data_IF_170887985652
#
_entry.id   IF_170887985652
#
_cell.length_a   1.000
_cell.length_b   1.000
_cell.length_c   1.000
_cell.angle_alpha   90.00
_cell.angle_beta   90.00
_cell.angle_gamma   90.00
#
_symmetry.space_group_name_H-M   'P 1'
#
loop_
_entity.id
_entity.type
_entity.pdbx_description
1 polymer ?
#
# COMPACT_ATOMS: atom_id res chain seq x y z
N UNK A 1 4.65 1.52 33.83
CA UNK A 1 5.26 1.74 32.24
C UNK A 1 6.47 1.91 33.07
N UNK A 2 7.91 0.68 31.91
CA UNK A 2 9.21 1.68 32.64
C UNK A 2 9.74 2.15 31.88
N UNK A 3 9.38 2.77 30.72
CA UNK A 3 9.77 3.52 29.76
C UNK A 3 10.89 3.23 28.96
N UNK A 4 10.35 1.91 28.59
CA UNK A 4 11.74 1.33 27.69
C UNK A 4 11.51 1.12 26.43
N UNK A 5 10.35 2.17 25.78
CA UNK A 5 10.31 2.16 24.00
C UNK A 5 11.65 2.83 23.61
N UNK A 6 11.78 2.03 22.88
CA UNK A 6 13.36 2.12 21.60
C UNK A 6 13.60 3.31 21.22
N UNK A 7 12.21 3.41 20.57
CA UNK A 7 12.55 4.87 19.39
C UNK A 7 11.85 6.05 19.91
N UNK A 8 11.88 7.79 20.07
CA UNK A 8 11.20 8.20 20.13
C UNK A 8 9.50 8.56 19.70
N UNK A 9 9.40 7.98 18.62
CA UNK A 9 8.11 6.97 18.02
C UNK A 9 7.22 6.27 19.24
N UNK A 10 7.78 5.14 19.93
CA UNK A 10 7.36 4.34 20.57
C UNK A 10 7.18 5.12 22.00
N UNK A 11 8.25 5.61 22.42
CA UNK A 11 8.05 6.39 23.80
C UNK A 11 7.55 7.67 23.73
N UNK A 12 7.13 8.62 22.89
CA UNK A 12 6.11 9.58 22.12
C UNK A 12 5.03 9.36 22.82
N UNK A 13 4.76 8.31 22.13
CA UNK A 13 2.87 7.62 22.71
C UNK A 13 2.98 7.33 24.06
N UNK A 14 3.74 7.23 24.81
CA UNK A 14 3.56 7.20 26.37
C UNK A 14 3.27 8.68 26.95
N UNK A 15 4.34 9.55 26.50
CA UNK A 15 4.48 10.57 26.51
C UNK A 15 3.52 11.70 26.18
N UNK A 16 2.86 11.29 25.57
CA UNK A 16 1.53 12.17 24.75
C UNK A 16 0.21 12.11 25.56
N UNK A 17 -0.09 13.22 26.23
CA UNK A 17 -1.88 12.74 26.68
C UNK A 17 -2.30 12.41 25.78
N UNK A 18 -2.60 12.50 24.34
CA UNK A 18 -3.55 11.96 23.97
C UNK A 18 -3.47 10.17 23.32
N UNK A 19 -2.51 10.25 23.56
CA UNK A 19 -2.27 8.86 23.35
C UNK A 19 -1.91 7.78 25.00
N UNK A 20 -1.73 8.15 25.96
CA UNK A 20 -1.21 7.99 27.23
C UNK A 20 -2.50 7.14 27.37
N UNK A 21 -3.57 7.67 27.62
CA UNK A 21 -4.63 6.78 27.82
C UNK A 21 -4.98 5.58 27.35
N UNK A 22 -5.22 5.44 26.09
CA UNK A 22 -4.63 4.51 24.72
C UNK A 22 -3.78 3.50 25.29
N UNK A 23 -2.13 3.78 25.88
CA UNK A 23 -1.13 2.78 26.14
C UNK A 23 -1.54 2.35 27.58
N UNK A 24 -2.03 2.60 28.31
CA UNK A 24 -2.50 2.47 29.61
C UNK A 24 -3.32 1.88 29.48
N UNK A 25 -4.72 1.64 28.88
CA UNK A 25 -5.20 0.81 28.38
C UNK A 25 -4.87 -0.82 28.13
N UNK A 26 -4.10 -0.68 27.11
CA UNK A 26 -3.52 -1.86 26.02
C UNK A 26 -2.61 -2.91 27.07
N UNK A 27 -1.71 -1.63 28.08
CA UNK A 27 -0.86 -2.21 29.02
C UNK A 27 -1.50 -3.15 29.83
N UNK A 28 -2.75 -2.97 30.42
CA UNK A 28 -3.37 -3.56 31.34
C UNK A 28 -4.29 -4.49 31.25
N UNK A 29 -4.94 -3.98 29.63
CA UNK A 29 -5.71 -5.19 29.05
C UNK A 29 -5.17 -5.46 27.51
N UNK A 30 -4.66 -6.94 27.49
CA UNK A 30 -4.18 -7.29 26.27
C UNK A 30 -5.65 -7.60 25.31
N UNK A 31 -6.16 -8.16 25.82
CA UNK A 31 -7.61 -8.46 24.66
C UNK A 31 -7.79 -6.85 24.34
N UNK A 32 -7.94 -5.85 24.83
CA UNK A 32 -8.50 -4.76 24.24
C UNK A 32 -7.27 -4.41 23.13
N UNK A 33 -5.83 -4.67 24.01
CA UNK A 33 -5.04 -4.54 22.54
C UNK A 33 -5.22 -4.96 21.14
N UNK A 34 -5.57 -6.65 21.15
CA UNK A 34 -5.48 -7.41 20.13
C UNK A 34 -7.34 -6.95 19.43
N UNK A 35 -8.36 -6.41 19.94
CA UNK A 35 -8.91 -6.12 19.25
C UNK A 35 -8.86 -4.79 18.34
N UNK A 36 -8.19 -4.02 18.78
CA UNK A 36 -8.55 -2.53 18.32
C UNK A 36 -7.07 -2.82 17.29
N UNK A 37 -6.01 -3.76 17.40
CA UNK A 37 -5.07 -4.05 16.26
C UNK A 37 -6.10 -4.62 15.41
N UNK A 38 -6.73 -5.86 15.11
CA UNK A 38 -7.54 -6.31 14.54
C UNK A 38 -8.15 -5.32 13.69
N UNK A 39 -8.77 -4.22 13.97
CA UNK A 39 -9.89 -2.96 13.38
C UNK A 39 -8.70 -2.20 12.61
N UNK A 40 -7.46 -1.43 13.57
CA UNK A 40 -6.77 -0.92 12.92
C UNK A 40 -5.90 -1.42 11.66
N UNK A 41 -5.37 -2.93 11.29
CA UNK A 41 -4.87 -3.43 10.51
C UNK A 41 -6.21 -3.89 9.43
N UNK A 42 -7.46 -4.17 9.65
CA UNK A 42 -8.21 -3.47 8.53
C UNK A 42 -8.28 -2.44 7.88
N UNK A 43 -8.12 -1.32 8.67
CA UNK A 43 -8.62 0.33 8.33
C UNK A 43 -6.88 0.59 7.63
N UNK A 44 -6.06 0.50 7.75
CA UNK A 44 -4.56 0.14 7.12
C UNK A 44 -4.67 -0.23 5.59
N UNK A 45 -4.93 -1.77 5.46
CA UNK A 45 -4.61 -2.60 4.40
C UNK A 45 -5.70 -2.00 3.48
N UNK A 46 -6.95 -0.97 3.74
CA UNK A 46 -7.60 -0.47 2.58
C UNK A 46 -7.64 0.66 2.37
N UNK A 47 -6.01 1.57 2.80
CA UNK A 47 -5.47 2.58 2.25
C UNK A 47 -5.17 2.56 0.99
N UNK A 48 -5.37 3.65 -0.06
CA UNK A 48 -5.38 3.82 -1.32
C UNK A 48 -5.30 2.33 -2.18
N UNK A 49 -5.74 1.44 -1.58
CA UNK A 49 -6.33 0.26 -2.76
C UNK A 49 -6.31 0.53 -4.27
N UNK A 50 -5.98 -0.46 -5.45
CA UNK A 50 -6.55 -0.37 -6.62
C UNK A 50 -7.38 -1.43 -6.90
N UNK A 51 -8.51 -0.93 -7.06
CA UNK A 51 -9.90 -1.68 -7.31
C UNK A 51 -10.76 -1.92 -8.72
N UNK A 52 -11.55 -2.63 -9.13
CA UNK A 52 -12.03 -3.12 -10.46
C UNK A 52 -11.02 -2.83 -11.33
N UNK A 53 -10.59 -2.49 -12.69
CA UNK A 53 -9.94 -2.06 -13.43
C UNK A 53 -8.34 -1.25 -13.15
N UNK A 54 -8.54 -1.06 -12.14
CA UNK A 54 -6.82 -0.36 -11.54
C UNK A 54 -6.17 -1.28 -11.03
N UNK A 55 -4.94 -1.23 -11.42
CA UNK A 55 -3.82 -1.47 -11.76
C UNK A 55 -3.77 -2.92 -12.44
N UNK A 56 -3.29 -4.23 -11.60
CA UNK A 56 -2.98 -5.74 -12.49
C UNK A 56 -2.48 -7.25 -11.24
N UNK A 57 -3.53 -8.28 -11.75
CA UNK A 57 -2.91 -8.93 -10.74
C UNK A 57 -1.51 -9.53 -11.49
N UNK A 58 -0.32 -9.64 -10.19
CA UNK A 58 1.15 -9.78 -11.08
C UNK A 58 0.65 -11.33 -11.17
N UNK A 59 2.04 -11.96 -12.34
CA UNK A 59 2.25 -13.18 -12.19
C UNK A 59 3.74 -13.57 -11.44
N UNK A 60 4.55 -12.32 -11.20
CA UNK A 60 5.85 -12.36 -10.70
C UNK A 60 5.97 -11.20 -9.49
N UNK A 61 6.23 -11.49 -8.70
CA UNK A 61 6.31 -10.58 -7.55
C UNK A 61 7.55 -9.54 -7.84
N UNK A 62 7.67 -7.85 -8.01
CA UNK A 62 9.12 -7.43 -8.84
C UNK A 62 8.91 -6.77 -9.35
N UNK A 63 8.08 -7.45 -10.96
CA UNK A 63 8.24 -7.24 -12.11
C UNK A 63 6.50 -6.43 -12.63
N UNK A 64 6.42 -5.88 -13.61
CA UNK A 64 4.90 -5.50 -14.30
C UNK A 64 4.41 -6.78 -15.12
N UNK A 65 3.48 -6.91 -15.46
CA UNK A 65 3.38 -7.91 -16.19
C UNK A 65 3.41 -7.55 -17.84
N UNK A 66 4.40 -8.06 -18.80
CA UNK A 66 4.04 -7.32 -19.84
C UNK A 66 3.18 -7.65 -20.59
N UNK A 67 2.63 -6.31 -21.56
CA UNK A 67 1.78 -6.09 -22.42
C UNK A 67 1.95 -7.26 -23.38
N UNK A 68 1.24 -8.44 -23.75
CA UNK A 68 1.07 -9.55 -24.81
C UNK A 68 1.73 -8.10 -26.02
N UNK A 69 3.32 -8.83 -26.91
CA UNK A 69 3.43 -7.53 -28.27
C UNK A 69 2.20 -7.62 -29.39
N UNK A 70 1.89 -6.91 -29.82
CA UNK A 70 0.96 -6.59 -30.61
C UNK A 70 1.01 -5.13 -31.28
N UNK A 71 1.50 -4.29 -32.11
CA UNK A 71 1.80 -3.19 -32.64
C UNK A 71 1.94 -3.81 -34.26
N UNK A 72 1.28 -4.29 -34.61
CA UNK A 72 0.94 -5.18 -36.35
C UNK A 72 1.49 -3.70 -36.98
N UNK A 73 2.67 -3.59 -37.89
CA UNK A 73 2.90 -3.22 -39.16
C UNK A 73 1.67 -1.69 -39.35
N UNK A 74 1.70 -0.66 -39.42
CA UNK A 74 1.44 -0.15 -40.55
C UNK A 74 2.36 0.76 -41.83
N UNK A 75 2.87 -0.41 -42.85
CA UNK A 75 3.18 0.47 -44.00
C UNK A 75 3.25 1.55 -44.62
N UNK A 76 3.82 2.46 -44.59
CA UNK A 76 3.46 3.70 -45.10
C UNK A 76 3.66 3.24 -46.88
N UNK A 77 2.52 3.97 -47.10
CA UNK A 77 2.33 3.69 -48.79
C UNK A 77 3.61 5.04 -49.13
N UNK A 78 4.56 4.50 -49.87
CA UNK A 78 5.14 5.44 -50.62
C UNK A 78 4.76 5.64 -52.15
N UNK A 79 3.80 6.30 -52.07
CA UNK A 79 3.32 6.27 -53.51
C UNK A 79 4.53 7.68 -54.13
N UNK A 80 5.63 6.93 -54.89
CA UNK A 80 6.40 7.82 -55.64
C UNK A 80 5.54 7.85 -56.92
N UNK A 81 5.16 8.79 -57.06
CA UNK A 81 4.53 9.34 -58.54
C UNK A 81 5.65 9.35 -59.56
N UNK A 82 5.35 8.44 -60.20
CA UNK A 82 6.08 8.59 -61.90
C UNK A 82 4.84 8.49 -62.66
N UNK A 83 4.82 9.61 -63.22
CA UNK A 83 4.00 9.95 -64.65
C UNK A 83 4.55 11.37 -64.86
N UNK A 84 4.75 11.36 -65.99
CA UNK A 84 5.38 12.37 -67.55
C UNK A 84 6.29 13.07 -67.05
#
# INVERSE_FOLDING_TARGET
MNRQGLFTSDQGLQNDERTRGIVNRFVTDQMAFFERFVVAMMKMGQLGVLTGNQGEIRRRYGVRNSVGGGLGSVVGEDVKVSAV
#
